data_IF_519408352877
#
_entry.id   IF_519408352877
#
_cell.length_a   1.000
_cell.length_b   1.000
_cell.length_c   1.000
_cell.angle_alpha   90.00
_cell.angle_beta   90.00
_cell.angle_gamma   90.00
#
_symmetry.space_group_name_H-M   'P 1'
#
loop_
_entity.id
_entity.type
_entity.pdbx_description
1 polymer ?
#
# COMPACT_ATOMS: atom_id res chain seq x y z
N UNK A 1 -11.87 11.33 20.55
CA UNK A 1 -13.06 11.89 20.43
C UNK A 1 -14.06 11.23 19.66
N UNK A 2 -15.80 10.80 19.78
CA UNK A 2 -16.02 9.85 19.32
C UNK A 2 -16.83 11.25 18.46
N UNK A 3 -17.03 10.96 17.20
CA UNK A 3 -18.32 11.72 16.71
C UNK A 3 -19.23 10.85 15.76
N UNK A 4 -20.55 11.46 15.07
CA UNK A 4 -21.30 10.94 14.22
C UNK A 4 -21.76 11.62 13.06
N UNK A 5 -21.60 11.51 11.48
CA UNK A 5 -21.50 12.14 10.92
C UNK A 5 -22.14 12.00 9.78
N UNK A 6 -23.29 12.31 8.96
CA UNK A 6 -23.81 12.25 7.47
C UNK A 6 -22.78 11.79 6.55
N UNK A 7 -23.38 12.07 5.02
CA UNK A 7 -22.33 11.76 4.44
C UNK A 7 -21.76 13.46 3.95
N UNK A 8 -22.98 14.37 3.37
CA UNK A 8 -22.50 15.56 3.77
C UNK A 8 -21.65 16.41 4.62
N UNK A 9 -21.95 15.69 5.58
CA UNK A 9 -21.11 16.17 6.54
C UNK A 9 -19.59 15.88 6.51
N UNK A 10 -19.40 14.53 5.86
CA UNK A 10 -18.13 14.37 5.81
C UNK A 10 -17.86 14.69 4.70
N UNK A 11 -18.09 14.88 3.53
CA UNK A 11 -17.78 15.83 2.03
C UNK A 11 -16.94 16.62 2.81
N UNK A 12 -18.07 17.72 3.40
CA UNK A 12 -17.69 19.12 4.22
C UNK A 12 -15.79 18.68 5.20
N UNK A 13 -15.87 17.87 5.65
CA UNK A 13 -15.16 17.54 6.48
C UNK A 13 -13.64 17.01 5.63
N UNK A 14 -13.61 16.38 4.42
CA UNK A 14 -12.87 16.14 3.31
C UNK A 14 -12.50 17.24 2.86
N UNK A 15 -13.25 18.33 2.26
CA UNK A 15 -13.05 19.11 2.05
C UNK A 15 -12.13 20.58 2.58
N UNK A 16 -12.48 20.32 3.96
CA UNK A 16 -11.38 21.67 4.80
C UNK A 16 -10.23 20.53 5.04
N UNK A 17 -10.27 19.39 5.03
CA UNK A 17 -8.81 18.62 5.27
C UNK A 17 -8.15 19.04 4.03
N UNK A 18 -8.62 18.82 2.92
CA UNK A 18 -8.32 18.97 1.75
C UNK A 18 -7.11 20.53 1.49
N UNK A 19 -7.17 21.25 2.34
CA UNK A 19 -6.57 22.25 2.29
C UNK A 19 -5.07 22.26 2.68
N UNK A 20 -4.86 21.26 3.93
CA UNK A 20 -3.89 21.01 4.44
C UNK A 20 -2.91 19.72 3.63
N UNK A 21 -3.87 18.46 3.38
CA UNK A 21 -3.56 17.23 3.57
C UNK A 21 -4.09 17.11 1.97
N UNK A 22 -3.20 16.35 1.40
CA UNK A 22 -3.33 15.16 0.00
C UNK A 22 -3.80 14.13 0.84
N UNK A 23 -5.56 13.82 0.27
CA UNK A 23 -6.30 12.80 0.72
C UNK A 23 -6.60 11.78 -0.14
N UNK A 24 -5.95 10.26 0.36
CA UNK A 24 -5.88 9.22 -0.81
C UNK A 24 -6.47 8.11 0.23
N UNK A 25 -7.06 7.58 -1.01
CA UNK A 25 -8.22 6.11 -0.38
C UNK A 25 -8.41 5.01 -1.30
N UNK A 26 -8.57 4.03 -1.17
CA UNK A 26 -8.96 2.90 -2.16
C UNK A 26 -10.11 3.26 -3.06
N UNK A 27 -10.02 3.80 -4.03
CA UNK A 27 -10.84 4.23 -5.27
C UNK A 27 -10.81 3.52 -6.50
N UNK A 28 -12.28 3.66 -7.36
CA UNK A 28 -12.44 2.97 -8.64
C UNK A 28 -11.39 4.05 -9.53
N UNK A 29 -11.10 3.25 -10.49
CA UNK A 29 -10.07 4.15 -11.78
C UNK A 29 -11.37 3.37 -12.96
N UNK A 30 -12.13 4.01 -13.32
CA UNK A 30 -13.07 3.57 -14.58
C UNK A 30 -12.58 3.04 -15.50
N UNK A 31 -12.53 1.95 -15.99
CA UNK A 31 -12.14 1.19 -17.16
C UNK A 31 -10.64 1.00 -17.44
N UNK A 32 -10.55 0.95 -16.45
CA UNK A 32 -8.30 0.82 -16.01
C UNK A 32 -8.04 -0.56 -15.51
N UNK A 33 -8.97 -1.23 -15.49
CA UNK A 33 -8.97 -3.21 -14.45
C UNK A 33 -8.32 -3.77 -16.25
N UNK A 34 -8.29 -5.02 -15.49
CA UNK A 34 -7.89 -6.19 -16.21
C UNK A 34 -7.94 -6.15 -17.78
N UNK A 35 -9.77 -5.90 -17.57
CA UNK A 35 -10.33 -6.60 -18.93
C UNK A 35 -11.31 -5.15 -19.45
N UNK A 36 -11.43 -4.87 -20.17
CA UNK A 36 -12.61 -4.03 -21.11
C UNK A 36 -13.58 -4.17 -20.12
N UNK A 37 -13.51 -2.66 -19.74
CA UNK A 37 -15.18 -2.13 -18.59
C UNK A 37 -14.88 -2.72 -17.62
N UNK A 38 -13.81 -3.09 -16.58
CA UNK A 38 -13.37 -2.69 -15.22
C UNK A 38 -12.93 -2.24 -14.80
N UNK A 39 -13.39 -2.01 -13.60
CA UNK A 39 -12.80 -0.96 -12.91
C UNK A 39 -11.45 -1.33 -12.10
N UNK A 40 -10.52 -0.84 -11.89
CA UNK A 40 -9.48 -1.11 -11.33
C UNK A 40 -9.20 -0.58 -9.81
N UNK A 41 -9.06 -1.02 -9.20
CA UNK A 41 -8.97 -0.11 -7.22
C UNK A 41 -7.61 -0.05 -6.86
N UNK A 42 -7.37 1.42 -6.81
CA UNK A 42 -5.48 1.68 -6.48
C UNK A 42 -6.19 2.69 -5.63
N UNK A 43 -4.90 2.79 -4.60
CA UNK A 43 -4.87 4.28 -3.63
C UNK A 43 -4.61 5.68 -4.67
N UNK A 44 -5.71 6.18 -4.32
CA UNK A 44 -6.05 7.89 -5.18
C UNK A 44 -6.92 8.95 -4.03
N UNK A 45 -6.16 10.39 -4.98
CA UNK A 45 -6.75 11.41 -4.54
C UNK A 45 -8.43 11.73 -4.31
N UNK A 46 -9.14 11.69 -3.76
CA UNK A 46 -10.50 11.42 -3.43
C UNK A 46 -11.14 12.98 -2.75
N UNK A 47 -11.96 13.59 -3.03
CA UNK A 47 -12.67 14.73 -2.87
C UNK A 47 -14.00 14.24 -2.12
N UNK A 48 -15.01 13.59 -2.67
CA UNK A 48 -16.25 12.57 -1.45
C UNK A 48 -15.79 11.65 -1.11
N UNK A 49 -16.61 11.35 -0.21
CA UNK A 49 -16.69 9.80 0.70
C UNK A 49 -17.18 8.68 0.07
N UNK A 50 -18.28 8.91 -1.05
CA UNK A 50 -18.76 7.92 -1.97
C UNK A 50 -17.61 7.51 -3.18
N UNK A 51 -16.45 8.27 -3.17
CA UNK A 51 -15.21 7.85 -3.79
C UNK A 51 -14.18 6.56 -3.52
N UNK A 52 -14.45 6.30 -2.29
CA UNK A 52 -13.90 5.28 -1.10
C UNK A 52 -14.87 4.20 -1.06
N UNK A 53 -13.62 3.11 -1.92
CA UNK A 53 -14.14 1.73 -1.75
C UNK A 53 -13.93 1.19 -0.19
N UNK A 54 -14.83 0.08 0.44
CA UNK A 54 -15.18 -0.74 1.38
C UNK A 54 -14.50 -1.94 1.33
N UNK A 55 -15.85 -2.37 -0.06
CA UNK A 55 -15.94 -4.02 0.26
C UNK A 55 -15.01 -4.13 -0.76
N UNK A 56 -14.16 -3.95 -1.49
CA UNK A 56 -13.58 -4.37 -2.76
C UNK A 56 -11.79 -3.84 -2.21
N UNK A 57 -10.72 -4.78 -2.28
CA UNK A 57 -9.50 -4.96 -2.24
C UNK A 57 -9.10 -4.13 -3.54
N UNK A 58 -7.75 -3.41 -3.04
CA UNK A 58 -6.88 -2.81 -3.54
C UNK A 58 -6.21 -3.48 -4.61
N UNK A 59 -6.48 -3.75 -6.33
CA UNK A 59 -5.14 -4.76 -6.76
C UNK A 59 -3.84 -3.33 -6.79
N UNK A 60 -3.61 -2.32 -6.53
CA UNK A 60 -2.33 -1.99 -6.30
C UNK A 60 -2.04 -1.66 -4.57
N UNK A 61 -0.69 -1.79 -3.86
CA UNK A 61 0.05 -1.89 -3.18
C UNK A 61 -0.13 -0.15 -2.86
N UNK A 62 -0.57 0.19 -0.98
CA UNK A 62 -0.33 1.31 -0.61
C UNK A 62 0.90 1.76 -0.36
N UNK A 63 2.49 0.95 -0.19
CA UNK A 63 3.64 1.65 -0.82
C UNK A 63 4.40 2.50 -2.21
N UNK A 64 3.17 2.43 -3.04
CA UNK A 64 3.19 3.36 -3.89
C UNK A 64 3.44 4.51 -3.37
N UNK A 65 2.35 5.14 -2.74
CA UNK A 65 2.53 6.71 -2.25
C UNK A 65 3.94 6.52 -1.59
N UNK A 66 4.65 6.20 -0.84
CA UNK A 66 5.87 6.55 -0.43
C UNK A 66 7.03 6.51 -1.34
N UNK A 67 6.40 5.09 -1.77
CA UNK A 67 8.00 4.71 -2.63
C UNK A 67 7.09 4.42 -4.30
N UNK A 68 7.34 5.18 -5.09
CA UNK A 68 6.83 5.65 -6.83
C UNK A 68 7.56 4.42 -7.31
N UNK A 69 6.96 3.64 -8.53
CA UNK A 69 6.96 3.03 -9.09
C UNK A 69 8.34 3.00 -9.86
N UNK A 70 8.22 4.48 -10.53
CA UNK A 70 9.77 4.88 -10.74
C UNK A 70 10.00 6.30 -10.39
N UNK A 71 10.91 6.36 -9.70
CA UNK A 71 11.47 7.07 -8.85
C UNK A 71 12.87 7.89 -9.81
N UNK A 72 12.49 9.04 -9.73
CA UNK A 72 13.72 9.66 -9.85
C UNK A 72 14.14 10.29 -8.76
N UNK A 73 15.76 10.17 -8.66
CA UNK A 73 16.26 10.03 -7.23
C UNK A 73 17.12 11.67 -7.16
N UNK A 74 17.38 11.85 -8.33
CA UNK A 74 18.51 12.98 -9.11
C UNK A 74 18.53 13.07 -10.45
N UNK A 75 18.46 13.90 -10.66
CA UNK A 75 19.13 14.90 -12.35
C UNK A 75 20.13 15.47 -12.24
N UNK A 76 21.59 15.01 -13.11
CA UNK A 76 22.33 15.91 -13.21
C UNK A 76 23.03 16.01 -14.88
N UNK A 77 23.25 17.33 -14.74
CA UNK A 77 22.79 17.99 -16.25
C UNK A 77 24.09 18.43 -16.35
N UNK A 78 25.40 17.75 -16.94
CA UNK A 78 26.68 18.28 -17.09
C UNK A 78 27.51 18.11 -16.15
N UNK A 79 28.20 19.52 -15.05
CA UNK A 79 28.58 18.90 -13.88
C UNK A 79 27.62 19.33 -12.78
N UNK A 80 26.32 19.92 -12.74
CA UNK A 80 25.51 20.38 -11.98
C UNK A 80 24.36 18.72 -11.68
N UNK A 81 24.21 18.15 -10.23
CA UNK A 81 23.43 17.54 -9.72
C UNK A 81 22.63 18.20 -8.64
N UNK A 82 21.09 17.81 -9.16
CA UNK A 82 19.66 18.28 -8.38
C UNK A 82 19.47 16.62 -8.01
N UNK A 83 19.09 16.78 -6.53
CA UNK A 83 18.12 15.41 -5.54
C UNK A 83 16.38 15.90 -5.83
N UNK A 84 15.96 15.06 -6.14
CA UNK A 84 14.01 15.04 -5.76
C UNK A 84 14.09 14.19 -4.87
N UNK A 85 14.53 14.94 -3.68
CA UNK A 85 14.15 14.14 -2.27
C UNK A 85 12.66 15.07 -2.01
N UNK A 86 11.79 15.94 -2.57
CA UNK A 86 11.01 16.35 -2.48
C UNK A 86 10.04 16.12 -3.27
N UNK A 87 8.60 16.29 -3.00
CA UNK A 87 7.63 16.35 -3.71
C UNK A 87 6.98 17.82 -3.95
N UNK A 88 6.49 17.77 -5.54
CA UNK A 88 6.13 19.08 -5.95
C UNK A 88 4.99 19.41 -5.11
N UNK A 89 4.04 18.51 -4.49
CA UNK A 89 2.87 18.61 -3.90
C UNK A 89 3.23 18.68 -2.17
N UNK A 90 3.10 20.12 -1.52
CA UNK A 90 4.05 20.00 -0.35
C UNK A 90 2.66 19.81 0.66
N UNK A 91 1.37 19.37 0.60
CA UNK A 91 0.16 19.03 1.40
C UNK A 91 1.05 17.92 2.11
N UNK A 92 0.28 17.60 3.24
CA UNK A 92 0.85 16.08 4.15
C UNK A 92 -0.28 15.37 3.35
N UNK A 93 -0.09 13.93 3.46
CA UNK A 93 0.02 12.79 3.25
C UNK A 93 -1.57 12.35 4.36
N UNK A 94 -2.88 12.23 3.83
CA UNK A 94 -3.76 11.42 4.57
C UNK A 94 -4.09 10.46 3.66
N UNK A 95 -3.63 8.98 4.35
CA UNK A 95 -3.98 8.08 4.18
C UNK A 95 -5.60 7.03 4.42
N UNK A 96 -6.25 6.55 3.86
CA UNK A 96 -6.99 5.69 4.61
C UNK A 96 -7.10 4.27 4.16
N UNK A 97 -6.39 3.62 5.43
CA UNK A 97 -5.76 2.23 4.80
C UNK A 97 -6.47 0.92 5.99
N UNK A 98 -6.43 -0.08 5.69
CA UNK A 98 -6.94 -1.16 6.20
C UNK A 98 -6.26 -1.96 7.49
N UNK A 99 -6.34 -2.27 8.80
CA UNK A 99 -5.38 -2.45 9.83
C UNK A 99 -3.55 -3.41 9.10
N UNK A 100 -3.69 -4.19 8.26
CA UNK A 100 -2.95 -4.64 8.27
C UNK A 100 -1.89 -4.22 7.25
N UNK A 101 -2.44 -3.05 6.14
CA UNK A 101 -1.86 -2.23 5.43
C UNK A 101 -1.20 -1.27 6.36
N UNK A 102 -1.12 -0.79 7.80
CA UNK A 102 -0.74 0.01 8.25
C UNK A 102 0.87 -0.61 8.74
N UNK A 103 -0.04 -2.00 8.87
CA UNK A 103 1.50 -2.72 9.90
C UNK A 103 2.46 -2.81 8.49
N UNK A 104 1.76 -3.58 7.08
CA UNK A 104 2.78 -3.54 6.56
C UNK A 104 3.83 -2.13 6.37
N UNK A 105 3.14 -0.75 6.22
CA UNK A 105 4.30 0.37 5.95
C UNK A 105 4.91 0.25 7.01
N UNK A 106 5.10 0.03 8.29
CA UNK A 106 5.80 0.12 9.94
C UNK A 106 6.72 -1.23 9.36
N UNK A 107 6.78 -1.85 7.90
CA UNK A 107 8.18 -2.64 7.75
C UNK A 107 8.61 -2.40 6.63
N UNK A 108 7.60 -1.23 5.87
CA UNK A 108 8.63 -0.35 5.31
C UNK A 108 9.85 0.60 6.26
N UNK A 109 8.85 0.93 6.98
CA UNK A 109 10.24 1.45 8.16
C UNK A 109 11.22 1.58 8.02
N UNK A 110 11.18 0.27 8.31
CA UNK A 110 12.36 -0.19 9.30
C UNK A 110 13.72 -0.71 7.70
N UNK A 111 12.73 -1.06 6.80
CA UNK A 111 13.84 -1.04 5.44
C UNK A 111 14.20 -0.27 4.98
N UNK A 112 13.53 0.94 5.22
CA UNK A 112 14.14 2.63 4.33
C UNK A 112 14.62 3.45 5.47
N UNK A 113 15.18 2.90 6.64
CA UNK A 113 15.79 4.00 7.40
C UNK A 113 17.01 4.79 6.97
N UNK A 114 17.50 6.08 7.16
CA UNK A 114 18.31 6.68 6.43
C UNK A 114 17.98 7.09 5.15
N UNK A 115 17.06 6.26 4.13
CA UNK A 115 16.68 6.63 3.14
C UNK A 115 15.63 8.25 2.83
N UNK A 116 16.49 9.08 2.52
CA UNK A 116 15.82 10.71 2.90
C UNK A 116 14.61 11.07 1.89
N UNK A 117 14.46 10.66 1.08
CA UNK A 117 13.33 11.08 0.14
C UNK A 117 12.09 9.71 1.06
N UNK A 118 12.36 8.51 1.23
CA UNK A 118 11.29 7.94 2.23
C UNK A 118 11.13 8.51 3.64
N UNK A 119 11.80 8.91 4.02
CA UNK A 119 11.67 9.81 5.40
C UNK A 119 10.57 11.01 5.42
N UNK A 120 11.14 12.10 4.09
CA UNK A 120 10.91 12.40 3.88
C UNK A 120 8.75 12.84 4.19
N UNK A 121 8.77 11.64 3.06
CA UNK A 121 7.27 11.39 2.74
C UNK A 121 6.66 11.18 4.12
N UNK A 122 7.29 10.47 4.56
CA UNK A 122 6.52 9.27 5.75
C UNK A 122 6.44 10.32 7.13
N UNK A 123 7.29 11.08 7.63
CA UNK A 123 7.13 12.02 8.64
C UNK A 123 5.68 12.95 8.45
N UNK A 124 4.88 13.41 6.48
CA UNK A 124 4.00 14.23 6.41
C UNK A 124 2.88 12.97 6.50
N UNK A 125 3.00 11.75 6.57
CA UNK A 125 1.90 11.03 6.51
C UNK A 125 1.54 10.56 7.82
N UNK A 126 -0.20 10.81 8.07
CA UNK A 126 -1.10 10.43 9.20
C UNK A 126 -1.77 9.51 8.09
N UNK A 127 -2.44 8.30 8.87
CA UNK A 127 -3.17 7.24 8.72
C UNK A 127 -4.85 7.84 8.85
N UNK A 128 -5.68 7.48 7.98
CA UNK A 128 -7.16 6.58 8.71
C UNK A 128 -7.66 5.69 8.74
N UNK A 129 -7.57 4.80 9.77
CA UNK A 129 -8.23 3.83 9.63
C UNK A 129 -9.63 3.16 9.18
N UNK A 130 -9.79 2.17 8.10
CA UNK A 130 -11.05 1.60 7.76
C UNK A 130 -11.42 0.58 8.22
N UNK A 131 -12.52 -0.08 8.36
CA UNK A 131 -12.66 -1.14 8.95
C UNK A 131 -12.56 -2.20 7.33
N UNK A 132 -12.46 -3.55 7.70
CA UNK A 132 -12.57 -4.37 6.83
C UNK A 132 -13.92 -5.51 6.79
N UNK A 133 -14.44 -5.57 5.59
CA UNK A 133 -15.74 -6.14 5.66
C UNK A 133 -16.04 -7.86 6.49
N UNK A 134 -16.58 -8.36 7.16
CA UNK A 134 -16.56 -9.29 7.92
C UNK A 134 -15.98 -10.79 7.70
N UNK A 135 -15.31 -10.92 8.40
CA UNK A 135 -14.09 -12.56 8.17
C UNK A 135 -13.52 -11.68 7.04
N UNK A 136 -13.15 -10.97 6.83
CA UNK A 136 -12.56 -10.34 5.18
C UNK A 136 -12.68 -10.74 3.98
N UNK A 137 -11.96 -11.18 3.05
CA UNK A 137 -11.63 -11.54 1.84
C UNK A 137 -11.34 -12.90 1.93
N UNK A 138 -11.33 -13.83 0.76
CA UNK A 138 -11.17 -15.00 0.55
C UNK A 138 -9.91 -15.48 0.68
N UNK A 139 -9.18 -14.63 0.35
CA UNK A 139 -7.91 -14.60 0.53
C UNK A 139 -6.36 -14.18 1.64
N UNK A 140 -7.49 -13.55 2.98
CA UNK A 140 -6.92 -13.01 3.70
C UNK A 140 -6.49 -13.89 4.65
N UNK A 141 -5.52 -13.41 5.17
CA UNK A 141 -4.60 -13.99 6.57
C UNK A 141 -4.21 -13.39 7.54
N UNK A 142 -4.94 -11.92 7.73
CA UNK A 142 -4.14 -11.23 8.79
C UNK A 142 -3.98 -11.77 10.32
N UNK A 143 -5.21 -12.40 10.39
CA UNK A 143 -5.20 -13.17 11.64
C UNK A 143 -4.18 -13.80 12.27
N UNK A 144 -3.72 -14.69 11.22
CA UNK A 144 -2.69 -15.90 11.23
C UNK A 144 -1.40 -14.90 11.37
N UNK A 145 -1.07 -13.87 11.85
CA UNK A 145 0.17 -13.13 10.91
C UNK A 145 -0.19 -11.81 12.41
N UNK A 146 -1.12 -12.21 12.70
CA UNK A 146 -1.36 -10.68 14.49
C UNK A 146 -1.32 -9.27 13.73
N UNK A 147 -2.01 -9.29 12.53
CA UNK A 147 -1.94 -7.98 11.60
C UNK A 147 -3.07 -7.19 10.93
N UNK A 148 -4.19 -7.99 11.79
CA UNK A 148 -5.76 -7.57 12.04
C UNK A 148 -6.10 -6.34 12.69
N UNK A 149 -5.72 -6.22 13.91
CA UNK A 149 -5.41 -4.92 14.06
C UNK A 149 -4.71 -4.02 14.50
N UNK A 150 -5.16 -2.63 14.57
CA UNK A 150 -3.71 -1.52 14.63
C UNK A 150 -4.37 -0.50 15.64
N UNK A 151 -3.47 0.34 16.11
CA UNK A 151 -4.01 1.37 16.81
C UNK A 151 -2.81 2.42 16.69
N UNK A 152 -2.25 2.57 15.77
CA UNK A 152 -1.45 3.38 14.69
C UNK A 152 -2.34 4.23 13.78
N UNK A 153 -2.97 4.81 14.06
CA UNK A 153 -3.85 5.83 13.42
C UNK A 153 -4.10 7.27 14.20
N UNK A 154 -4.27 8.21 12.81
CA UNK A 154 -4.96 9.41 13.64
C UNK A 154 -6.31 9.22 13.96
N UNK A 155 -7.22 8.55 13.38
CA UNK A 155 -8.74 8.31 13.20
C UNK A 155 -9.02 6.85 12.86
N UNK A 156 -10.20 6.61 13.31
CA UNK A 156 -10.96 5.07 12.80
C UNK A 156 -12.24 5.56 11.53
N UNK A 157 -12.70 4.91 10.88
CA UNK A 157 -14.10 5.34 10.24
C UNK A 157 -14.87 3.99 10.47
N UNK A 158 -15.78 3.84 10.36
CA UNK A 158 -16.48 3.07 11.00
C UNK A 158 -18.33 3.25 9.85
N UNK A 159 -18.39 2.50 9.36
CA UNK A 159 -19.60 3.27 8.31
C UNK A 159 -20.98 1.72 8.69
N UNK A 160 -22.01 2.54 9.05
CA UNK A 160 -22.97 1.97 9.59
C UNK A 160 -24.25 2.13 9.24
N UNK A 161 -25.20 1.77 8.24
CA UNK A 161 -26.32 2.37 8.32
C UNK A 161 -26.36 3.51 7.46
N UNK A 162 -25.73 3.81 6.59
CA UNK A 162 -25.48 5.11 5.88
C UNK A 162 -25.14 6.38 6.95
N UNK A 163 -24.65 5.72 8.28
CA UNK A 163 -24.47 6.83 8.84
C UNK A 163 -22.35 6.12 9.12
N UNK A 164 -21.56 7.74 9.19
CA UNK A 164 -20.47 7.35 9.37
C UNK A 164 -19.99 8.28 10.94
N UNK A 165 -19.52 6.45 11.79
CA UNK A 165 -18.39 6.85 12.97
C UNK A 165 -17.54 7.24 12.72
N UNK A 166 -17.28 8.00 13.19
CA UNK A 166 -15.64 8.44 13.35
C UNK A 166 -15.26 8.39 14.78
N UNK A 167 -13.82 7.86 14.76
CA UNK A 167 -12.94 7.69 16.58
C UNK A 167 -12.03 8.31 16.46
N UNK A 168 -11.57 9.63 16.85
CA UNK A 168 -10.11 10.04 16.93
C UNK A 168 -9.51 9.81 17.81
N UNK A 169 -8.49 9.77 17.95
CA UNK A 169 -7.12 9.35 18.90
C UNK A 169 -6.19 10.43 18.80
N UNK A 170 -6.13 11.20 18.03
CA UNK A 170 -4.94 12.32 17.53
C UNK A 170 -5.67 13.35 17.46
N UNK A 171 -5.47 14.49 18.63
CA UNK A 171 -5.52 15.68 19.19
C UNK A 171 -5.70 16.63 17.90
N UNK A 172 -4.55 16.51 16.91
CA UNK A 172 -4.69 17.66 15.93
C UNK A 172 -5.74 17.20 14.88
N UNK A 173 -6.47 16.21 14.95
CA UNK A 173 -8.20 16.24 14.54
C UNK A 173 -8.89 16.41 14.84
N UNK A 174 -9.18 16.60 15.96
CA UNK A 174 -10.27 17.49 16.72
C UNK A 174 -10.52 18.88 16.83
N UNK A 175 -9.77 19.33 15.86
CA UNK A 175 -10.18 21.10 15.03
C UNK A 175 -11.29 20.97 13.92
N UNK A 176 -11.12 19.34 13.39
CA UNK A 176 -11.93 19.34 12.51
C UNK A 176 -13.33 19.45 11.98
N UNK A 177 -13.34 18.65 13.48
CA UNK A 177 -14.75 17.70 14.20
C UNK A 177 -15.20 18.19 15.05
N UNK A 178 -14.78 19.70 15.34
CA UNK A 178 -15.54 20.62 16.51
C UNK A 178 -17.08 20.75 16.77
N UNK A 179 -17.55 20.91 15.22
CA UNK A 179 -19.20 21.52 15.10
C UNK A 179 -19.59 20.15 14.59
N UNK A 180 -18.82 18.92 14.64
CA UNK A 180 -20.17 17.66 14.89
C UNK A 180 -20.84 17.40 15.63
N UNK A 181 -21.68 16.15 15.31
CA UNK A 181 -22.42 15.56 16.50
C UNK A 181 -21.26 14.88 17.27
N UNK A 182 -21.78 14.99 18.68
CA UNK A 182 -20.61 14.33 19.58
C UNK A 182 -20.99 12.81 20.50
N UNK A 183 -20.56 11.64 20.13
CA UNK A 183 -21.48 10.54 20.51
C UNK A 183 -20.71 9.95 21.58
N UNK A 184 -21.64 9.76 22.70
CA UNK A 184 -21.21 9.64 24.20
C UNK A 184 -20.93 8.04 24.18
N UNK A 185 -21.42 7.21 23.46
CA UNK A 185 -20.93 5.51 23.93
C UNK A 185 -19.45 5.91 22.74
N UNK A 186 -19.01 4.81 23.64
CA UNK A 186 -17.68 4.35 22.71
C UNK A 186 -17.42 3.60 21.29
N UNK A 187 -17.20 3.93 20.31
CA UNK A 187 -16.80 4.03 19.08
C UNK A 187 -15.86 2.53 18.85
N UNK A 188 -16.63 1.71 19.20
CA UNK A 188 -15.81 -0.07 18.68
C UNK A 188 -15.55 -0.18 17.65
N UNK A 189 -14.25 -0.18 17.04
CA UNK A 189 -13.88 -0.65 15.69
C UNK A 189 -13.82 -1.89 15.29
N UNK A 190 -14.22 -2.48 13.93
CA UNK A 190 -14.11 -3.74 14.13
C UNK A 190 -12.92 -4.29 13.72
N UNK A 191 -12.75 -5.23 13.98
CA UNK A 191 -11.29 -6.26 13.74
C UNK A 191 -11.69 -7.54 13.29
N UNK A 192 -10.91 -8.06 12.12
CA UNK A 192 -11.44 -9.36 12.14
C UNK A 192 -10.56 -10.30 12.76
N UNK A 193 -11.43 -11.17 13.22
CA UNK A 193 -11.00 -12.16 14.48
C UNK A 193 -10.99 -13.70 13.73
N UNK A 194 -11.17 -13.90 12.78
CA UNK A 194 -10.88 -15.48 12.06
C UNK A 194 -11.18 -14.59 10.32
N UNK A 195 -9.80 -15.39 10.08
CA UNK A 195 -10.29 -14.98 8.05
C UNK A 195 -10.66 -16.90 7.84
N UNK A 196 -10.81 -16.78 7.09
CA UNK A 196 -11.25 -18.46 6.16
C UNK A 196 -10.05 -19.24 5.18
N UNK A 197 -8.92 -18.40 5.16
CA UNK A 197 -7.90 -18.79 5.83
C UNK A 197 -6.95 -18.94 6.63
N UNK A 198 -6.73 -20.11 7.31
CA UNK A 198 -5.50 -20.34 8.20
C UNK A 198 -4.52 -20.60 7.80
N UNK A 199 -3.10 -20.22 8.09
CA UNK A 199 -2.03 -20.24 7.78
C UNK A 199 -1.29 -20.41 8.65
N UNK A 200 -0.36 -21.92 8.92
CA UNK A 200 0.49 -22.68 9.63
C UNK A 200 1.68 -21.09 9.77
N UNK A 201 2.37 -20.51 10.19
CA UNK A 201 3.53 -20.00 10.63
C UNK A 201 4.46 -20.44 10.97
N UNK A 202 5.61 -21.39 10.48
CA UNK A 202 6.38 -22.27 10.66
C UNK A 202 7.55 -21.09 11.81
N UNK A 203 7.62 -21.96 13.28
CA UNK A 203 8.33 -21.27 14.28
C UNK A 203 9.74 -21.35 13.43
N UNK A 204 10.17 -20.12 13.57
CA UNK A 204 12.00 -20.03 13.25
C UNK A 204 12.21 -19.36 14.09
N UNK A 205 13.56 -19.93 14.54
CA UNK A 205 14.53 -19.95 16.09
C UNK A 205 15.20 -18.78 15.39
N UNK A 206 15.97 -18.96 14.62
CA UNK A 206 16.93 -17.82 14.17
C UNK A 206 16.49 -18.03 12.09
N UNK A 207 17.11 -16.73 12.15
CA UNK A 207 17.02 -16.63 10.47
C UNK A 207 18.86 -16.33 10.46
N UNK A 208 19.43 -17.41 10.45
CA UNK A 208 20.64 -17.27 9.86
C UNK A 208 20.93 -17.90 8.76
N UNK A 209 21.79 -18.17 8.43
CA UNK A 209 22.52 -18.36 6.89
C UNK A 209 22.18 -20.11 6.54
N UNK A 210 22.09 -20.76 7.53
CA UNK A 210 21.63 -22.40 7.74
C UNK A 210 20.36 -22.61 7.59
N UNK A 211 19.67 -21.72 8.28
CA UNK A 211 18.13 -21.90 8.05
C UNK A 211 17.39 -21.41 6.72
N UNK A 212 18.37 -19.91 5.89
CA UNK A 212 17.99 -19.46 4.70
C UNK A 212 18.64 -20.89 3.99
N UNK A 213 19.42 -21.53 4.07
CA UNK A 213 20.11 -22.12 3.19
C UNK A 213 18.83 -23.31 3.26
N UNK A 214 18.18 -23.93 4.31
CA UNK A 214 17.60 -24.96 4.73
C UNK A 214 15.91 -24.41 3.64
N UNK A 215 15.51 -23.39 4.14
CA UNK A 215 14.13 -22.94 3.52
C UNK A 215 14.32 -22.38 1.72
N UNK A 216 15.75 -22.19 1.66
CA UNK A 216 16.01 -22.50 -0.34
C UNK A 216 15.83 -23.46 -0.69
N UNK A 217 16.15 -24.45 -0.31
CA UNK A 217 16.51 -26.09 -0.27
C UNK A 217 14.91 -26.54 -0.27
N UNK A 218 14.03 -26.39 0.54
CA UNK A 218 12.36 -26.72 0.75
C UNK A 218 11.93 -27.25 -0.90
N UNK A 219 11.04 -28.11 -1.17
CA UNK A 219 10.42 -28.87 -2.06
C UNK A 219 9.65 -28.19 -2.63
N UNK A 220 9.00 -27.27 -1.28
CA UNK A 220 7.16 -26.19 -1.49
C UNK A 220 8.09 -25.24 -3.01
N UNK A 221 9.35 -25.01 -3.19
CA UNK A 221 9.43 -24.04 -4.37
C UNK A 221 9.82 -24.98 -5.54
N UNK A 222 10.12 -26.11 -5.66
CA UNK A 222 9.42 -26.78 -7.19
C UNK A 222 8.15 -27.06 -7.54
N UNK A 223 7.14 -26.29 -6.62
CA UNK A 223 5.29 -26.06 -6.97
C UNK A 223 5.48 -24.51 -7.62
N UNK A 224 6.25 -23.54 -6.78
CA UNK A 224 6.14 -22.47 -6.95
C UNK A 224 6.73 -22.45 -8.50
N UNK A 225 8.24 -22.86 -8.87
CA UNK A 225 8.92 -22.57 -9.75
C UNK A 225 8.41 -23.35 -11.23
N UNK A 226 7.22 -24.43 -11.16
CA UNK A 226 6.73 -24.86 -12.26
C UNK A 226 5.50 -23.72 -13.09
N UNK A 227 5.05 -23.27 -11.63
CA UNK A 227 3.81 -22.39 -12.04
C UNK A 227 4.02 -20.96 -12.35
N UNK A 228 5.56 -20.59 -12.21
CA UNK A 228 6.01 -19.10 -12.06
C UNK A 228 6.27 -18.65 -13.38
N UNK A 229 5.63 -17.73 -13.92
CA UNK A 229 5.80 -17.39 -15.63
C UNK A 229 6.98 -16.01 -15.35
N UNK A 230 7.52 -15.65 -14.00
CA UNK A 230 7.97 -14.63 -14.03
C UNK A 230 8.13 -13.22 -14.23
N UNK A 231 6.48 -12.82 -13.93
CA UNK A 231 5.94 -11.37 -14.31
C UNK A 231 5.61 -10.78 -12.97
N UNK A 232 6.06 -11.12 -11.79
CA UNK A 232 6.47 -10.01 -10.76
C UNK A 232 5.63 -9.17 -10.16
N UNK A 233 4.51 -10.36 -10.54
CA UNK A 233 3.24 -9.82 -10.26
C UNK A 233 3.15 -9.58 -8.09
N UNK A 234 3.42 -10.84 -7.66
CA UNK A 234 3.34 -10.72 -6.44
C UNK A 234 4.45 -9.86 -5.66
N UNK A 235 5.51 -9.30 -6.62
CA UNK A 235 6.68 -8.14 -5.95
C UNK A 235 5.68 -6.77 -5.69
N UNK A 236 5.05 -6.93 -6.92
CA UNK A 236 4.19 -5.43 -7.14
C UNK A 236 3.21 -5.60 -5.78
N UNK A 237 2.14 -6.44 -5.74
CA UNK A 237 1.13 -6.69 -5.48
C UNK A 237 1.49 -5.95 -3.30
N UNK A 238 2.62 -6.95 -3.13
CA UNK A 238 3.28 -7.34 -1.85
C UNK A 238 3.66 -5.82 -0.98
N UNK A 239 2.92 -5.69 0.05
CA UNK A 239 3.43 -4.68 0.91
C UNK A 239 4.54 -4.48 1.19
N UNK A 240 5.10 -5.39 2.11
CA UNK A 240 6.02 -6.19 2.25
C UNK A 240 7.38 -6.31 1.18
N UNK A 241 6.93 -6.22 -0.15
CA UNK A 241 7.99 -6.35 -0.88
C UNK A 241 8.65 -5.04 -1.35
N UNK A 242 10.00 -4.74 -1.24
CA UNK A 242 10.98 -3.44 -1.17
C UNK A 242 12.26 -3.52 -1.74
N UNK A 243 11.93 -4.49 -2.80
CA UNK A 243 13.41 -4.23 -4.09
C UNK A 243 13.23 -4.15 -5.02
N UNK A 244 14.03 -2.53 -4.61
CA UNK A 244 13.81 -1.45 -5.60
C UNK A 244 15.62 -1.14 -5.85
N UNK A 245 15.72 -1.70 -7.17
CA UNK A 245 17.36 -1.41 -7.39
C UNK A 245 17.43 0.26 -8.05
N UNK A 246 18.69 0.76 -7.77
CA UNK A 246 19.02 2.04 -8.24
C UNK A 246 20.10 1.94 -9.70
N UNK A 247 19.33 2.40 -10.22
CA UNK A 247 19.87 2.67 -11.74
C UNK A 247 20.14 4.01 -12.00
N UNK A 248 21.50 3.96 -13.43
CA UNK A 248 21.62 5.08 -13.75
C UNK A 248 20.84 5.35 -15.21
N UNK A 249 20.36 6.14 -15.56
CA UNK A 249 19.82 6.35 -17.03
C UNK A 249 20.33 7.55 -17.82
N UNK A 250 20.97 7.12 -18.52
CA UNK A 250 21.38 8.34 -19.41
C UNK A 250 20.07 8.52 -20.37
N UNK A 251 20.24 9.69 -21.11
CA UNK A 251 19.09 10.58 -21.83
C UNK A 251 19.79 10.24 -23.29
N UNK A 252 19.14 9.25 -24.05
CA UNK A 252 19.40 9.34 -25.58
C UNK A 252 19.43 10.13 -26.07
N UNK A 253 19.29 11.23 -25.80
CA UNK A 253 19.34 12.76 -27.12
C UNK A 253 20.30 13.35 -26.60
N UNK A 254 20.67 13.47 -25.41
CA UNK A 254 21.55 14.36 -24.57
C UNK A 254 22.19 13.69 -23.59
N UNK A 255 23.63 12.63 -23.63
CA UNK A 255 24.42 11.91 -23.07
C UNK A 255 24.90 12.69 -21.57
N UNK A 256 24.45 14.63 -22.02
CA UNK A 256 25.18 15.17 -20.71
C UNK A 256 23.94 15.18 -19.42
N UNK A 257 22.95 14.66 -19.49
CA UNK A 257 21.46 14.06 -18.66
C UNK A 257 21.70 12.88 -18.52
N UNK A 258 22.29 12.72 -17.03
CA UNK A 258 22.33 11.85 -16.30
C UNK A 258 20.79 11.66 -15.13
N UNK A 259 20.09 10.62 -15.13
CA UNK A 259 19.01 10.19 -14.00
C UNK A 259 19.30 9.12 -13.28
N UNK A 260 20.14 8.79 -12.03
CA UNK A 260 19.16 8.12 -10.78
C UNK A 260 17.97 7.54 -10.68
N UNK A 261 17.44 6.50 -10.79
CA UNK A 261 16.42 6.18 -10.85
C UNK A 261 16.02 4.96 -9.74
N UNK A 262 15.19 4.97 -8.60
CA UNK A 262 14.94 3.51 -8.16
C UNK A 262 13.58 3.16 -8.76
N UNK A 263 13.83 1.78 -9.24
CA UNK A 263 12.40 1.84 -9.97
C UNK A 263 11.84 0.23 -9.31
N UNK A 264 10.48 -0.30 -9.26
CA UNK A 264 9.86 -1.63 -8.61
C UNK A 264 10.78 -2.60 -8.83
N UNK A 265 11.33 -3.21 -8.65
CA UNK A 265 11.91 -4.58 -9.15
C UNK A 265 11.52 -6.18 -7.98
N UNK A 266 12.43 -6.99 -8.25
CA UNK A 266 12.36 -7.95 -7.46
C UNK A 266 12.96 -9.25 -8.07
N UNK A 267 13.56 -10.40 -6.88
CA UNK A 267 14.29 -11.15 -7.64
C UNK A 267 13.74 -11.89 -8.25
N UNK A 268 12.19 -12.06 -8.74
CA UNK A 268 10.96 -12.57 -9.92
C UNK A 268 10.76 -12.37 -10.72
N UNK A 269 11.43 -11.15 -10.98
CA UNK A 269 11.29 -10.71 -12.24
C UNK A 269 12.00 -10.35 -13.53
N UNK A 270 12.91 -12.30 -13.31
CA UNK A 270 13.85 -12.50 -14.52
C UNK A 270 12.98 -13.75 -15.45
N UNK A 271 13.77 -13.34 -16.35
CA UNK A 271 13.33 -14.68 -17.26
C UNK A 271 12.79 -16.07 -16.65
N UNK A 272 11.62 -16.84 -16.31
CA UNK A 272 11.48 -17.55 -15.70
C UNK A 272 11.81 -18.62 -16.44
N UNK A 273 12.20 -19.89 -14.96
CA UNK A 273 12.70 -20.82 -14.96
C UNK A 273 11.47 -22.10 -16.29
N UNK A 274 10.80 -22.10 -16.13
CA UNK A 274 9.89 -22.44 -17.44
C UNK A 274 9.80 -21.55 -18.57
N UNK A 275 10.55 -20.30 -18.93
CA UNK A 275 10.80 -19.37 -19.99
C UNK A 275 12.10 -20.13 -20.76
N UNK A 276 13.12 -21.03 -19.71
CA UNK A 276 14.10 -21.34 -20.20
C UNK A 276 14.19 -22.80 -20.97
N UNK A 277 12.91 -23.43 -20.83
CA UNK A 277 12.53 -24.70 -21.88
C UNK A 277 11.45 -24.64 -22.62
N UNK A 278 10.47 -23.65 -22.21
CA UNK A 278 9.26 -23.06 -23.74
C UNK A 278 9.10 -21.40 -23.53
N UNK A 279 8.74 -21.71 -24.92
CA UNK A 279 8.23 -20.04 -24.94
C UNK A 279 6.72 -19.85 -24.74
N UNK A 280 6.49 -18.48 -23.89
CA UNK A 280 5.23 -18.29 -23.45
C UNK A 280 4.11 -18.85 -24.19
N UNK A 281 3.89 -18.54 -24.88
CA UNK A 281 3.06 -19.24 -26.39
C UNK A 281 2.83 -20.89 -25.80
N UNK A 282 3.41 -21.03 -25.40
CA UNK A 282 3.25 -22.74 -25.37
C UNK A 282 2.71 -23.28 -23.69
N UNK A 283 3.09 -22.07 -22.78
CA UNK A 283 3.08 -21.95 -21.55
C UNK A 283 1.49 -21.33 -21.24
N UNK A 284 0.96 -20.53 -21.57
CA UNK A 284 -0.33 -20.13 -21.66
C UNK A 284 -1.31 -20.90 -22.57
N UNK A 285 -1.24 -21.36 -23.34
CA UNK A 285 -1.95 -22.43 -23.95
C UNK A 285 -2.26 -23.59 -23.12
N UNK A 286 -3.35 -23.80 -22.45
CA UNK A 286 -4.20 -25.33 -21.61
C UNK A 286 -4.90 -25.43 -22.79
N UNK A 287 -4.33 -26.24 -24.02
CA UNK A 287 -5.31 -26.74 -24.73
C UNK A 287 -5.85 -28.00 -23.46
#
# INVERSE_FOLDING_TARGET
MNIKVSQEQMDGLLLKLSEKYKILAPKAFKNEGRYSYDDDIRYGEISTFDEIIFNKKSSASPKEVLLPINHTLSVTIGNTTVDTTEDKDERDILIFLHPCDIHGISRIDNTFQGDSFYENRRKKMKFVMIECIENGWDNCFCTCLNTNKSNNYSFGIKVKDNEILIKSQDDDFNIYFQNEEKVSENIEMYFVEENKIDVKIPHIESWDKMTLDKVKNLEFWNEYSNRCIGCGSCNMACLTCTCMPVVKVTNSENENIVERKRIWSGCQLVKSASLKNSSLSKIVLRE
#
